data_IF_627558051712
#
_entry.id   IF_627558051712
#
_cell.length_a   1.000
_cell.length_b   1.000
_cell.length_c   1.000
_cell.angle_alpha   90.00
_cell.angle_beta   90.00
_cell.angle_gamma   90.00
#
_symmetry.space_group_name_H-M   'P 1'
#
loop_
_entity.id
_entity.type
_entity.pdbx_description
1 polymer ?
#
# COMPACT_ATOMS: atom_id res chain seq x y z
N UNK A 1 9.01 9.36 -4.74
CA UNK A 1 7.80 8.29 -5.68
C UNK A 1 7.91 7.46 -6.73
N UNK A 2 7.08 6.36 -6.33
CA UNK A 2 7.27 5.67 -7.80
C UNK A 2 5.98 6.12 -8.86
N UNK A 3 6.71 6.30 -9.84
CA UNK A 3 5.74 6.44 -10.93
C UNK A 3 5.58 5.17 -12.18
N UNK A 4 4.49 5.48 -12.84
CA UNK A 4 4.60 4.40 -13.68
C UNK A 4 6.21 4.55 -14.49
N UNK A 5 6.74 3.21 -15.40
CA UNK A 5 7.45 3.18 -15.65
C UNK A 5 7.31 4.25 -17.05
N UNK A 6 8.46 5.02 -17.64
CA UNK A 6 8.56 6.06 -18.40
C UNK A 6 8.19 5.18 -20.19
N UNK A 7 7.98 3.86 -20.34
CA UNK A 7 7.76 3.71 -21.75
C UNK A 7 6.11 2.70 -21.27
N UNK A 8 5.31 2.60 -20.18
CA UNK A 8 4.03 2.12 -19.70
C UNK A 8 3.15 3.32 -20.18
N UNK A 9 1.77 2.52 -20.61
CA UNK A 9 0.72 3.35 -21.17
C UNK A 9 -0.50 2.91 -20.35
N UNK A 10 -1.69 3.56 -20.15
CA UNK A 10 -2.56 3.19 -19.04
C UNK A 10 -3.88 2.08 -19.83
N UNK A 11 -3.69 0.97 -19.39
CA UNK A 11 -4.14 -0.52 -19.96
C UNK A 11 -6.04 -0.48 -20.58
N UNK A 12 -6.43 1.15 -20.27
CA UNK A 12 -7.84 1.40 -20.27
C UNK A 12 -8.31 2.50 -21.59
N UNK A 13 -7.18 3.55 -21.79
CA UNK A 13 -6.79 4.56 -22.52
C UNK A 13 -6.13 4.23 -23.64
N UNK A 14 -5.69 3.35 -23.36
CA UNK A 14 -4.31 2.98 -23.86
C UNK A 14 -3.33 4.03 -24.71
N UNK A 15 -2.97 5.36 -23.75
CA UNK A 15 -2.66 6.60 -23.99
C UNK A 15 -1.58 6.57 -22.58
N UNK A 16 -1.15 7.65 -22.60
CA UNK A 16 0.13 7.62 -21.47
C UNK A 16 -0.63 8.68 -20.44
N UNK A 17 -0.52 8.45 -19.17
CA UNK A 17 -1.00 8.71 -17.77
C UNK A 17 -1.74 10.22 -17.90
N UNK A 18 -2.66 10.19 -17.62
CA UNK A 18 -2.97 11.61 -17.06
C UNK A 18 -3.35 10.82 -15.32
N UNK A 19 -2.55 12.31 -14.66
CA UNK A 19 -2.95 11.75 -13.15
C UNK A 19 -2.90 10.28 -12.69
N UNK A 20 -1.84 9.81 -12.57
CA UNK A 20 -1.51 8.30 -12.57
C UNK A 20 -1.62 7.94 -11.30
N UNK A 21 -2.51 6.86 -11.13
CA UNK A 21 -3.18 6.32 -9.78
C UNK A 21 -2.49 4.89 -9.91
N UNK A 22 -1.99 4.47 -8.71
CA UNK A 22 -1.72 2.83 -8.53
C UNK A 22 -2.63 2.11 -7.75
N UNK A 23 -2.87 1.16 -7.99
CA UNK A 23 -3.97 0.67 -7.32
C UNK A 23 -3.10 -0.44 -6.01
N UNK A 24 -3.81 -0.96 -5.27
CA UNK A 24 -3.11 -2.01 -4.29
C UNK A 24 -2.60 -3.07 -4.61
N UNK A 25 -2.44 -3.59 -6.01
CA UNK A 25 -2.01 -4.33 -6.63
C UNK A 25 -0.82 -4.21 -7.32
N UNK A 26 0.13 -2.80 -7.07
CA UNK A 26 0.77 -2.04 -7.88
C UNK A 26 0.25 -1.57 -9.48
N UNK A 27 -0.55 -2.03 -9.96
CA UNK A 27 -1.50 -1.39 -11.26
C UNK A 27 -1.17 -0.30 -11.63
N UNK A 28 -0.65 0.02 -12.55
CA UNK A 28 -1.36 2.02 -13.06
C UNK A 28 -2.69 2.13 -13.88
N UNK A 29 -3.13 3.16 -13.56
CA UNK A 29 -4.07 3.72 -14.53
C UNK A 29 -4.27 5.13 -14.38
N UNK A 30 -4.72 5.72 -15.37
CA UNK A 30 -5.61 7.54 -15.53
C UNK A 30 -6.81 7.48 -14.36
N UNK A 31 -6.06 8.68 -13.63
CA UNK A 31 -7.46 8.80 -12.43
C UNK A 31 -9.03 8.45 -12.95
N UNK A 32 -9.38 9.55 -13.80
CA UNK A 32 -10.49 9.45 -14.55
C UNK A 32 -10.20 8.10 -14.96
N UNK A 33 -9.93 7.30 -15.83
CA UNK A 33 -9.80 5.91 -16.43
C UNK A 33 -10.85 4.94 -15.08
N UNK A 34 -10.01 5.08 -14.45
CA UNK A 34 -10.30 3.83 -13.28
C UNK A 34 -11.50 4.16 -12.32
N UNK A 35 -11.59 5.26 -12.56
CA UNK A 35 -13.23 5.95 -11.63
C UNK A 35 -13.88 5.43 -12.36
N UNK A 36 -14.12 5.62 -13.61
CA UNK A 36 -15.56 5.35 -14.86
C UNK A 36 -15.45 3.83 -14.58
N UNK A 37 -14.43 2.92 -14.49
CA UNK A 37 -14.49 1.30 -14.33
C UNK A 37 -15.31 1.50 -13.14
N UNK A 38 -15.41 1.62 -12.00
CA UNK A 38 -16.05 1.84 -10.95
C UNK A 38 -17.18 1.83 -11.26
N UNK A 39 -17.91 3.14 -11.44
CA UNK A 39 -18.90 3.58 -11.98
C UNK A 39 -19.86 2.67 -12.78
N UNK A 40 -18.91 1.99 -13.57
CA UNK A 40 -19.73 1.00 -14.35
C UNK A 40 -19.79 -0.28 -13.76
N UNK A 41 -19.07 -0.69 -12.82
CA UNK A 41 -19.16 -1.87 -12.14
C UNK A 41 -20.65 -1.80 -11.17
N UNK A 42 -20.38 -0.84 -9.94
CA UNK A 42 -21.47 -1.02 -9.09
C UNK A 42 -20.98 0.00 -8.20
N UNK A 43 -21.44 1.15 -7.54
CA UNK A 43 -21.25 1.92 -6.52
C UNK A 43 -20.53 1.25 -5.20
N UNK A 44 -21.52 0.07 -4.86
CA UNK A 44 -21.89 -0.57 -3.63
C UNK A 44 -20.55 -1.31 -3.61
N UNK A 45 -19.86 -1.79 -4.74
CA UNK A 45 -18.25 -2.90 -4.36
C UNK A 45 -17.35 -2.34 -4.82
N UNK A 46 -16.04 -2.60 -4.78
CA UNK A 46 -14.38 -2.59 -4.99
C UNK A 46 -14.98 -3.30 -6.45
N UNK A 47 -13.96 -1.96 -7.35
CA UNK A 47 -13.96 -2.29 -8.86
C UNK A 47 -12.85 -3.04 -8.80
N UNK A 48 -12.74 -4.19 -10.13
CA UNK A 48 -11.67 -5.21 -9.74
C UNK A 48 -10.44 -4.41 -10.91
N UNK A 49 -9.30 -4.48 -10.78
CA UNK A 49 -8.02 -4.73 -11.49
C UNK A 49 -8.06 -4.78 -13.19
N UNK A 50 -8.23 -3.98 -13.96
CA UNK A 50 -8.35 -4.43 -15.54
C UNK A 50 -6.84 -5.66 -15.90
N UNK A 51 -6.04 -5.39 -14.98
CA UNK A 51 -4.93 -6.43 -15.54
C UNK A 51 -4.98 -7.37 -14.71
N UNK A 52 -4.87 -7.48 -13.86
CA UNK A 52 -5.38 -8.56 -12.77
C UNK A 52 -6.27 -9.27 -11.82
N UNK A 53 -7.47 -8.91 -12.24
CA UNK A 53 -9.04 -8.88 -11.73
C UNK A 53 -9.33 -8.97 -10.35
N UNK A 54 -8.01 -8.85 -9.55
CA UNK A 54 -7.60 -8.36 -7.90
C UNK A 54 -8.60 -7.07 -7.65
N UNK A 55 -9.52 -7.07 -6.17
CA UNK A 55 -10.42 -6.24 -6.11
C UNK A 55 -9.57 -4.83 -5.81
N UNK A 56 -9.86 -3.68 -6.26
CA UNK A 56 -8.93 -2.58 -5.56
C UNK A 56 -9.98 -1.76 -4.86
N UNK A 57 -8.85 -1.86 -3.93
CA UNK A 57 -9.36 -1.30 -2.32
C UNK A 57 -8.38 0.01 -1.58
N UNK A 58 -7.63 0.47 -1.94
CA UNK A 58 -7.01 1.43 -2.30
C UNK A 58 -6.41 2.00 -3.55
N UNK A 59 -6.33 3.11 -3.79
CA UNK A 59 -5.50 3.90 -5.24
C UNK A 59 -4.82 4.97 -3.96
N UNK A 60 -3.64 5.02 -5.06
CA UNK A 60 -2.55 5.92 -4.38
C UNK A 60 -2.17 6.80 -5.29
N UNK A 61 -2.27 7.85 -5.34
CA UNK A 61 -1.99 8.66 -6.82
C UNK A 61 -0.73 8.65 -6.93
N UNK A 62 0.01 9.32 -7.72
CA UNK A 62 1.77 9.38 -7.64
C UNK A 62 1.80 10.80 -7.33
N UNK A 63 2.57 11.17 -6.60
CA UNK A 63 3.17 12.41 -5.94
C UNK A 63 3.63 12.89 -7.93
N UNK A 64 3.11 14.41 -8.54
CA UNK A 64 3.82 14.92 -9.84
C UNK A 64 4.61 15.52 -8.97
N UNK A 65 5.73 15.85 -9.54
CA UNK A 65 7.05 16.42 -9.21
C UNK A 65 6.38 17.90 -9.29
N UNK A 66 6.46 18.66 -8.47
CA UNK A 66 5.82 20.28 -8.99
C UNK A 66 6.99 21.04 -10.29
N UNK A 67 8.14 20.25 -10.36
CA UNK A 67 9.05 21.20 -11.51
C UNK A 67 8.64 19.89 -12.76
N UNK A 68 7.89 19.23 -13.00
CA UNK A 68 7.43 18.55 -14.34
C UNK A 68 6.22 18.89 -14.92
N UNK A 69 5.96 20.23 -15.35
CA UNK A 69 4.96 20.97 -16.05
C UNK A 69 4.39 19.76 -16.68
N UNK A 70 3.22 18.97 -16.49
CA UNK A 70 2.78 18.71 -17.39
C UNK A 70 1.23 19.28 -17.09
N UNK A 71 0.93 19.76 -18.28
CA UNK A 71 -1.06 20.46 -18.07
C UNK A 71 -1.68 19.90 -17.14
N UNK A 72 -1.91 20.48 -16.01
CA UNK A 72 -2.66 19.51 -15.09
C UNK A 72 -4.07 19.63 -15.58
N UNK A 73 -4.67 18.83 -16.00
CA UNK A 73 -5.72 18.36 -16.34
C UNK A 73 -6.97 19.46 -15.47
N UNK A 74 -8.18 19.98 -16.43
CA UNK A 74 -9.02 21.00 -15.97
C UNK A 74 -9.91 20.19 -14.75
N UNK A 75 -9.88 18.99 -14.11
CA UNK A 75 -10.32 18.28 -13.46
C UNK A 75 -9.95 17.67 -12.50
N UNK A 76 -8.08 17.52 -12.06
CA UNK A 76 -7.34 17.69 -11.34
C UNK A 76 -7.89 17.60 -9.69
N UNK A 77 -8.54 18.38 -9.55
CA UNK A 77 -8.96 18.12 -8.07
C UNK A 77 -10.47 17.41 -7.74
N UNK A 78 -10.98 17.80 -8.74
CA UNK A 78 -12.12 16.84 -8.57
C UNK A 78 -11.91 15.37 -8.52
N UNK A 79 -10.92 14.75 -9.84
CA UNK A 79 -10.56 13.08 -9.67
C UNK A 79 -10.02 13.25 -8.17
N UNK A 80 -8.93 13.49 -7.96
CA UNK A 80 -8.53 13.58 -6.47
C UNK A 80 -9.27 13.51 -5.42
N UNK A 81 -10.48 14.41 -5.42
CA UNK A 81 -11.81 14.37 -4.47
C UNK A 81 -12.51 12.87 -4.73
N UNK A 82 -13.11 12.48 -5.54
CA UNK A 82 -13.18 10.95 -6.08
C UNK A 82 -12.74 9.99 -5.57
N UNK A 83 -11.32 10.07 -5.79
CA UNK A 83 -10.24 8.92 -5.42
C UNK A 83 -9.99 9.09 -3.81
N UNK A 84 -10.35 9.77 -3.18
CA UNK A 84 -9.98 10.51 -1.61
C UNK A 84 -11.84 9.90 -1.06
N UNK A 85 -12.82 9.71 -1.59
CA UNK A 85 -14.05 9.10 -1.85
C UNK A 85 -14.05 7.92 -1.65
N UNK A 86 -13.57 7.31 -2.77
CA UNK A 86 -13.66 5.45 -2.86
C UNK A 86 -12.53 5.22 -2.06
N UNK A 87 -11.46 5.67 -1.61
CA UNK A 87 -10.70 5.14 -0.42
C UNK A 87 -11.16 5.11 0.92
N UNK A 88 -11.81 6.01 1.34
CA UNK A 88 -12.90 6.07 2.03
C UNK A 88 -13.66 5.16 2.71
N UNK A 89 -14.49 4.76 1.12
CA UNK A 89 -15.33 3.74 0.96
C UNK A 89 -14.88 2.00 1.42
N UNK A 90 -13.83 1.92 0.36
CA UNK A 90 -13.43 0.88 0.42
C UNK A 90 -12.52 0.37 0.70
N UNK A 91 -11.18 1.48 1.69
CA UNK A 91 -10.27 1.18 1.97
C UNK A 91 -9.96 0.74 3.89
N UNK A 92 -11.09 0.88 3.99
CA UNK A 92 -10.88 -0.04 5.66
C UNK A 92 -12.14 -0.82 5.55
N UNK A 93 -12.44 -1.62 4.66
CA UNK A 93 -13.97 -2.55 4.27
C UNK A 93 -13.29 -4.12 5.09
N UNK A 94 -14.30 -5.17 4.80
CA UNK A 94 -13.83 -6.69 5.53
C UNK A 94 -13.36 -7.25 4.07
N UNK A 95 -12.00 -6.90 3.36
CA UNK A 95 -11.53 -7.30 2.46
C UNK A 95 -10.92 -8.67 3.26
N UNK A 96 -11.17 -10.27 2.43
CA UNK A 96 -10.58 -11.11 2.72
C UNK A 96 -9.35 -11.24 3.48
N UNK A 97 -8.87 -12.06 4.59
CA UNK A 97 -7.27 -11.98 5.28
C UNK A 97 -6.68 -12.73 4.18
N UNK A 98 -6.89 -13.52 2.81
CA UNK A 98 -5.98 -13.93 1.97
C UNK A 98 -6.20 -12.97 0.97
N UNK A 99 -6.68 -11.86 0.58
CA UNK A 99 -6.34 -11.09 -0.18
C UNK A 99 -5.48 -10.01 0.19
N UNK A 100 -5.67 -9.59 1.78
CA UNK A 100 -4.35 -8.83 2.86
C UNK A 100 -3.17 -9.39 2.48
N UNK A 101 -3.08 -10.84 2.53
CA UNK A 101 -1.49 -11.43 2.60
C UNK A 101 -0.95 -11.18 1.40
N UNK A 102 -2.16 -11.31 0.42
CA UNK A 102 -1.47 -11.39 -1.28
C UNK A 102 -0.95 -10.10 -1.85
N UNK A 103 -1.18 -8.93 -1.04
CA UNK A 103 -0.98 -7.32 -1.20
C UNK A 103 -0.09 -7.34 0.00
N UNK A 104 0.34 -7.94 0.63
CA UNK A 104 1.67 -7.48 1.98
C UNK A 104 2.79 -7.25 1.04
N UNK A 105 3.43 -8.04 0.03
CA UNK A 105 4.81 -8.47 -0.44
C UNK A 105 4.39 -7.43 -1.41
N UNK A 106 3.41 -6.13 -2.06
CA UNK A 106 3.85 -5.31 -2.33
C UNK A 106 4.10 -3.80 -1.81
N UNK A 107 2.89 -3.98 -0.44
CA UNK A 107 2.99 -3.07 0.29
C UNK A 107 3.94 -2.76 1.27
N UNK A 108 5.24 -3.62 1.44
CA UNK A 108 6.15 -4.57 2.06
C UNK A 108 7.56 -3.79 1.32
N UNK A 109 7.55 -3.95 0.54
CA UNK A 109 8.21 -3.23 -0.99
C UNK A 109 8.33 -1.83 -0.66
N UNK A 110 7.24 -1.19 -0.69
CA UNK A 110 6.91 -0.18 -0.99
C UNK A 110 7.58 0.51 0.10
N UNK A 111 7.08 0.33 1.15
CA UNK A 111 7.49 0.46 2.71
C UNK A 111 8.88 0.69 2.89
N UNK A 112 9.67 -0.55 2.29
CA UNK A 112 11.09 -0.93 2.31
C UNK A 112 11.66 0.84 1.39
N UNK A 113 11.35 0.92 0.47
CA UNK A 113 11.85 1.78 -0.59
C UNK A 113 11.19 3.39 0.34
N UNK A 114 10.39 3.71 0.84
CA UNK A 114 9.99 4.80 1.25
C UNK A 114 10.98 5.08 2.71
N UNK A 115 11.41 4.15 3.86
CA UNK A 115 12.05 4.14 4.96
C UNK A 115 13.53 4.46 3.98
N UNK A 116 14.02 4.05 3.13
CA UNK A 116 15.32 4.33 2.59
C UNK A 116 15.31 6.23 2.04
N UNK A 117 14.30 6.61 2.00
CA UNK A 117 14.42 8.29 2.35
C UNK A 117 14.47 8.90 3.07
N UNK A 118 15.43 9.26 3.84
CA UNK A 118 15.79 9.67 5.23
C UNK A 118 14.92 10.83 5.70
N UNK A 119 14.07 11.51 4.74
CA UNK A 119 13.72 12.57 5.28
C UNK A 119 11.44 12.04 5.43
N UNK A 120 11.56 11.03 4.77
CA UNK A 120 10.02 10.69 4.70
C UNK A 120 10.42 9.51 6.16
N UNK A 121 11.01 8.80 6.12
CA UNK A 121 11.54 8.10 7.52
C UNK A 121 11.18 8.33 8.67
N UNK A 122 11.03 9.91 8.58
CA UNK A 122 11.18 10.22 9.95
C UNK A 122 9.78 10.64 10.55
N UNK A 123 9.37 10.81 9.58
CA UNK A 123 7.88 11.60 9.12
C UNK A 123 6.76 10.33 9.88
N UNK A 124 7.32 8.77 8.77
CA UNK A 124 6.59 7.84 9.81
C UNK A 124 6.97 7.24 10.88
N UNK A 125 8.08 7.30 11.22
CA UNK A 125 8.44 6.50 12.33
C UNK A 125 7.48 7.57 13.37
N UNK A 126 7.79 9.17 12.87
CA UNK A 126 7.27 9.47 14.39
C UNK A 126 5.70 9.46 14.40
N UNK A 127 5.10 9.20 13.14
CA UNK A 127 3.20 9.06 13.14
C UNK A 127 2.78 7.77 13.60
N UNK A 128 3.54 6.51 13.59
CA UNK A 128 3.55 5.16 14.09
C UNK A 128 4.47 4.34 15.12
N UNK A 129 4.07 3.81 15.91
CA UNK A 129 4.79 3.10 16.69
C UNK A 129 5.45 2.02 16.25
N UNK A 130 6.09 1.90 14.82
CA UNK A 130 7.20 1.08 14.28
C UNK A 130 8.18 1.00 14.47
N UNK A 131 9.04 1.54 14.95
CA UNK A 131 10.00 2.06 16.27
C UNK A 131 9.99 0.70 17.04
N UNK A 132 8.76 0.69 18.10
CA UNK A 132 8.70 -0.20 18.98
C UNK A 132 8.38 -1.86 18.30
N UNK A 133 8.53 -2.15 16.97
CA UNK A 133 8.19 -3.41 16.74
C UNK A 133 9.34 -3.86 16.01
N UNK A 134 9.93 -2.76 15.56
CA UNK A 134 11.56 -3.09 15.02
C UNK A 134 12.35 -3.17 16.10
N UNK A 135 12.35 -2.69 17.48
CA UNK A 135 12.76 -3.23 18.59
C UNK A 135 12.51 -4.53 19.65
N UNK A 136 11.08 -4.69 19.02
CA UNK A 136 10.39 -5.79 19.77
C UNK A 136 11.12 -6.80 18.23
N UNK A 137 11.14 -6.86 17.23
CA UNK A 137 11.59 -8.17 16.57
C UNK A 137 13.22 -7.79 16.88
N UNK A 138 13.73 -6.82 17.31
CA UNK A 138 15.19 -6.99 17.15
C UNK A 138 15.55 -7.90 18.92
N UNK A 139 14.47 -7.62 19.95
CA UNK A 139 14.53 -8.09 21.32
C UNK A 139 14.48 -9.79 20.97
N UNK A 140 13.46 -9.50 20.14
CA UNK A 140 13.49 -11.45 20.09
C UNK A 140 14.58 -12.12 18.96
N UNK A 141 15.09 -11.73 18.03
CA UNK A 141 16.51 -12.29 17.46
C UNK A 141 17.43 -12.26 17.97
N UNK A 142 17.62 -11.15 19.01
CA UNK A 142 18.90 -10.95 19.87
C UNK A 142 18.24 -11.62 21.25
N UNK A 143 17.90 -11.68 21.75
CA UNK A 143 17.47 -12.27 23.58
C UNK A 143 17.90 -13.86 23.52
N UNK A 144 18.89 -14.10 24.05
CA UNK A 144 19.29 -15.33 24.50
C UNK A 144 18.22 -16.29 25.19
N UNK A 145 17.23 -15.91 25.17
CA UNK A 145 15.95 -16.64 25.70
C UNK A 145 15.22 -16.92 25.04
N UNK A 146 15.71 -18.24 23.97
CA UNK A 146 15.00 -19.24 23.77
C UNK A 146 14.10 -19.82 24.80
N UNK A 147 12.83 -19.60 24.43
CA UNK A 147 11.71 -19.98 25.71
C UNK A 147 12.08 -22.32 25.54
N UNK A 148 12.44 -22.63 24.23
CA UNK A 148 12.95 -24.13 24.20
C UNK A 148 14.28 -24.06 24.13
N UNK A 149 15.21 -25.02 24.57
CA UNK A 149 16.68 -25.33 23.99
C UNK A 149 16.80 -25.98 23.15
N UNK A 150 17.31 -24.76 21.58
CA UNK A 150 17.51 -25.40 20.53
C UNK A 150 18.73 -26.34 20.39
N UNK A 151 18.85 -27.40 21.40
CA UNK A 151 20.02 -28.11 21.55
C UNK A 151 18.85 -29.94 21.47
N UNK A 152 17.30 -29.81 21.76
CA UNK A 152 16.84 -31.07 22.29
C UNK A 152 15.73 -30.90 20.92
N UNK A 153 15.16 -29.81 20.20
CA UNK A 153 14.20 -29.68 18.63
C UNK A 153 14.30 -28.72 18.35
N UNK A 154 15.21 -28.05 16.88
CA UNK A 154 16.26 -27.23 16.80
C UNK A 154 15.18 -26.86 15.40
N UNK A 155 14.31 -27.69 14.83
CA UNK A 155 13.30 -27.27 13.88
C UNK A 155 12.26 -26.38 14.11
N UNK A 156 11.76 -26.70 15.30
CA UNK A 156 10.52 -26.19 16.15
C UNK A 156 11.19 -24.91 16.38
N UNK A 157 12.01 -24.11 16.62
CA UNK A 157 12.45 -22.85 17.43
C UNK A 157 12.97 -22.17 15.88
N UNK A 158 12.98 -22.96 14.79
CA UNK A 158 13.14 -22.17 13.41
C UNK A 158 11.96 -21.87 12.41
N UNK A 159 10.55 -22.68 13.44
CA UNK A 159 9.47 -22.23 12.87
C UNK A 159 8.97 -21.47 13.55
N UNK A 160 9.16 -21.22 14.84
CA UNK A 160 8.84 -19.79 15.76
C UNK A 160 8.73 -19.07 15.40
N UNK A 161 10.36 -19.04 14.96
CA UNK A 161 11.01 -17.73 14.41
C UNK A 161 10.80 -16.85 12.85
N UNK A 162 10.21 -18.11 12.23
CA UNK A 162 9.64 -18.01 10.87
C UNK A 162 8.39 -17.59 11.11
N UNK A 163 7.25 -17.64 11.67
CA UNK A 163 6.17 -17.18 11.96
C UNK A 163 5.53 -16.71 12.56
N UNK A 164 7.00 -16.10 14.12
CA UNK A 164 6.91 -14.16 14.50
C UNK A 164 7.56 -13.42 13.35
N UNK A 165 8.49 -13.50 12.52
CA UNK A 165 8.65 -13.22 11.59
C UNK A 165 7.51 -12.48 10.50
N UNK A 166 6.72 -13.69 10.21
CA UNK A 166 5.91 -13.43 9.31
C UNK A 166 4.64 -12.85 9.98
N UNK A 167 4.45 -12.82 10.73
CA UNK A 167 3.66 -12.09 11.80
C UNK A 167 3.81 -10.72 11.97
N UNK A 168 5.04 -9.87 12.23
CA UNK A 168 5.10 -8.88 12.57
C UNK A 168 5.16 -7.98 10.98
N UNK A 169 5.90 -8.88 9.76
CA UNK A 169 5.98 -8.14 8.57
C UNK A 169 4.33 -7.93 7.88
N UNK A 170 3.33 -9.05 8.29
CA UNK A 170 2.63 -9.15 7.70
C UNK A 170 1.51 -7.75 8.83
N UNK A 171 1.66 -7.45 9.98
CA UNK A 171 1.46 -6.50 11.21
C UNK A 171 2.43 -5.02 10.33
N UNK A 172 3.39 -5.13 9.79
CA UNK A 172 4.00 -3.55 9.71
C UNK A 172 3.16 -3.48 7.93
N UNK A 173 2.70 -4.34 7.65
CA UNK A 173 2.25 -4.00 5.92
C UNK A 173 0.92 -3.26 6.33
N UNK A 174 0.04 -3.89 7.24
CA UNK A 174 -1.28 -3.75 7.78
C UNK A 174 -1.35 -2.14 8.53
N UNK A 175 -0.46 -2.11 9.22
CA UNK A 175 0.19 -0.74 9.31
C UNK A 175 0.30 0.71 8.68
N UNK A 176 1.46 0.11 7.72
CA UNK A 176 1.42 1.01 6.66
C UNK A 176 0.63 0.97 5.30
N UNK A 177 -0.35 0.06 5.36
CA UNK A 177 -1.86 0.59 4.44
C UNK A 177 -2.51 1.37 5.76
N UNK A 178 -2.56 1.16 6.99
CA UNK A 178 -3.83 2.03 7.25
C UNK A 178 -2.91 3.50 7.31
N UNK A 179 -1.77 4.16 7.16
CA UNK A 179 -1.11 5.25 6.81
C UNK A 179 -1.56 5.28 5.95
N UNK A 180 -1.16 4.97 4.84
CA UNK A 180 -1.45 5.19 3.22
C UNK A 180 -3.30 5.56 3.19
N UNK A 181 -4.44 5.02 3.84
CA UNK A 181 -5.87 5.07 4.01
C UNK A 181 -5.65 6.47 4.61
N UNK A 182 -4.95 6.42 6.03
CA UNK A 182 -5.27 8.11 6.25
C UNK A 182 -4.88 9.34 5.40
N UNK A 183 -3.77 8.89 4.59
CA UNK A 183 -3.41 10.21 4.16
C UNK A 183 -3.96 9.83 2.30
N UNK A 184 -4.53 9.45 1.97
CA UNK A 184 -5.10 9.18 0.86
C UNK A 184 -6.81 8.92 0.75
N UNK A 185 -7.38 9.07 2.07
CA UNK A 185 -8.75 8.70 2.39
C UNK A 185 -9.16 10.02 2.36
N UNK A 186 -8.50 11.16 3.05
CA UNK A 186 -8.96 12.50 3.44
C UNK A 186 -9.47 12.43 4.50
N UNK A 187 -9.04 13.91 5.54
CA UNK A 187 -9.26 13.79 6.95
C UNK A 187 -11.02 13.95 6.90
N UNK A 188 -11.83 12.99 7.77
CA UNK A 188 -13.34 13.71 8.11
C UNK A 188 -12.87 14.88 8.83
N UNK A 189 -13.30 15.99 8.20
CA UNK A 189 -14.08 17.01 8.41
C UNK A 189 -15.78 17.00 9.08
#
# INVERSE_FOLDING_TARGET
MEAPADNDCCSICHDNYTLPVQANCAHWFCGECILRVWQHTSALQPCKCPICRRPITLFIPSEVDPHVQTEEPPNSDMIMSDIAKYNRIFGGGVVSIFQRVRDMPLLLRRLVRELMDPQRAIHLIHRTPILFYLLFLAFYVFSPLDIIPEGIVGLVGLLDDLLVLVIVLFYLAMLYRSTLLLHHGGHAQ
#
